data_IF_986821437387
#
_entry.id   IF_986821437387
#
_cell.length_a   1.000
_cell.length_b   1.000
_cell.length_c   1.000
_cell.angle_alpha   90.00
_cell.angle_beta   90.00
_cell.angle_gamma   90.00
#
_symmetry.space_group_name_H-M   'P 1'
#
loop_
_entity.id
_entity.type
_entity.pdbx_description
1 polymer ?
#
# COMPACT_ATOMS: atom_id res chain seq x y z
N UNK A 1 4.56 6.51 16.83
CA UNK A 1 5.05 6.34 14.87
C UNK A 1 5.02 5.15 14.93
N UNK A 2 3.81 4.22 13.93
CA UNK A 2 3.32 3.08 13.62
C UNK A 2 4.90 2.31 12.91
N UNK A 3 5.85 1.50 13.29
CA UNK A 3 6.23 0.61 12.83
C UNK A 3 5.14 -0.59 12.28
N UNK A 4 5.59 -1.62 11.42
CA UNK A 4 4.23 -2.62 11.83
C UNK A 4 5.12 -3.05 12.62
N UNK A 5 3.79 -2.83 13.61
CA UNK A 5 3.88 -3.21 15.47
C UNK A 5 3.28 -4.61 14.83
N UNK A 6 4.06 -5.27 16.06
CA UNK A 6 3.85 -7.48 16.23
C UNK A 6 2.55 -7.21 16.21
N UNK A 7 1.76 -8.05 15.23
CA UNK A 7 0.24 -7.79 15.76
C UNK A 7 0.02 -8.29 17.11
N UNK A 8 -0.79 -7.60 17.66
CA UNK A 8 -1.47 -7.98 19.26
C UNK A 8 -2.09 -9.27 19.62
N UNK A 9 -2.29 -9.82 18.38
CA UNK A 9 -3.22 -11.24 18.44
C UNK A 9 -3.29 -11.76 16.83
N UNK A 10 -3.00 -13.06 17.17
CA UNK A 10 -2.48 -14.04 15.83
C UNK A 10 -3.99 -14.29 15.73
N UNK A 11 -4.72 -14.09 14.22
CA UNK A 11 -5.64 -14.60 13.81
C UNK A 11 -6.21 -16.20 13.73
N UNK A 12 -4.87 -16.83 14.18
CA UNK A 12 -5.44 -18.37 14.63
C UNK A 12 -6.20 -18.36 16.09
N UNK A 13 -5.91 -17.72 17.17
CA UNK A 13 -6.76 -16.98 18.43
C UNK A 13 -7.77 -16.64 18.16
N UNK A 14 -8.51 -16.10 16.85
CA UNK A 14 -9.82 -15.63 16.60
C UNK A 14 -10.43 -17.08 15.69
N UNK A 15 -10.93 -18.43 16.97
CA UNK A 15 -12.04 -18.99 17.07
C UNK A 15 -13.67 -19.01 16.63
N UNK A 16 -13.21 -17.70 17.19
CA UNK A 16 -14.96 -17.18 17.08
C UNK A 16 -15.55 -17.26 16.12
N UNK A 17 -17.25 -17.77 16.16
CA UNK A 17 -17.99 -17.81 14.89
C UNK A 17 -18.10 -16.76 14.21
N UNK A 18 -17.77 -16.05 13.34
CA UNK A 18 -18.17 -15.10 12.26
C UNK A 18 -20.03 -15.23 12.24
N UNK A 19 -20.68 -14.78 12.52
CA UNK A 19 -22.21 -14.65 12.04
C UNK A 19 -22.34 -13.58 11.04
N UNK A 20 -22.90 -13.95 10.09
CA UNK A 20 -23.12 -13.57 8.40
C UNK A 20 -23.44 -12.24 8.24
N UNK A 21 -24.34 -12.13 9.25
CA UNK A 21 -26.06 -10.75 9.07
C UNK A 21 -24.71 -9.35 9.43
N UNK A 22 -24.81 -8.79 8.90
CA UNK A 22 -24.42 -6.78 8.87
C UNK A 22 -25.38 -6.65 9.95
N UNK A 23 -26.37 -6.85 10.51
CA UNK A 23 -27.24 -6.10 11.19
C UNK A 23 -27.00 -6.70 12.52
N UNK A 24 -26.44 -8.10 12.92
CA UNK A 24 -26.11 -8.54 14.29
C UNK A 24 -24.71 -7.73 14.68
N UNK A 25 -23.96 -7.19 13.74
CA UNK A 25 -22.60 -6.53 13.91
C UNK A 25 -22.53 -5.12 14.23
N UNK A 26 -23.60 -4.75 13.80
CA UNK A 26 -24.06 -3.06 14.09
C UNK A 26 -24.91 -2.93 14.69
N UNK A 27 -25.89 -3.88 15.47
CA UNK A 27 -26.85 -3.67 16.80
C UNK A 27 -26.81 -2.40 17.50
N UNK A 28 -26.75 -1.23 17.75
CA UNK A 28 -26.64 -0.45 18.74
C UNK A 28 -27.01 -0.41 20.01
N UNK A 29 -27.99 -1.45 20.49
CA UNK A 29 -28.45 -1.92 21.79
C UNK A 29 -28.24 -3.43 21.54
N UNK A 30 -28.57 -4.29 22.74
CA UNK A 30 -27.81 -5.93 23.54
C UNK A 30 -29.51 -6.30 23.28
N UNK A 31 -30.58 -5.35 23.43
CA UNK A 31 -32.02 -6.07 22.99
C UNK A 31 -32.11 -6.52 21.48
N UNK A 32 -31.70 -5.24 20.86
CA UNK A 32 -31.69 -5.99 19.44
C UNK A 32 -30.65 -6.69 18.54
N UNK A 33 -29.62 -6.80 19.26
CA UNK A 33 -28.55 -7.48 19.08
C UNK A 33 -28.67 -9.00 19.18
N UNK A 34 -29.53 -8.96 20.14
CA UNK A 34 -30.44 -10.50 20.33
C UNK A 34 -31.23 -10.99 19.42
N UNK A 35 -32.31 -10.25 19.38
CA UNK A 35 -33.37 -10.20 18.51
C UNK A 35 -32.77 -10.50 17.12
N UNK A 36 -32.01 -9.94 16.61
CA UNK A 36 -31.61 -10.43 15.09
C UNK A 36 -30.55 -11.44 15.01
N UNK A 37 -29.91 -11.69 16.56
CA UNK A 37 -29.22 -12.80 16.25
C UNK A 37 -30.25 -14.31 16.78
N UNK A 38 -31.29 -14.47 16.80
CA UNK A 38 -32.43 -15.09 17.32
C UNK A 38 -32.96 -15.92 16.09
N UNK A 39 -33.16 -14.49 15.12
CA UNK A 39 -34.09 -14.49 14.39
C UNK A 39 -33.36 -15.29 12.79
N UNK A 40 -32.14 -14.72 13.12
CA UNK A 40 -30.83 -15.62 11.60
C UNK A 40 -30.60 -17.26 12.80
N UNK A 41 -30.80 -17.28 13.85
CA UNK A 41 -30.74 -18.72 14.04
C UNK A 41 -31.72 -19.40 13.97
N UNK A 42 -32.93 -18.86 14.03
CA UNK A 42 -34.03 -19.44 13.75
C UNK A 42 -34.63 -19.65 11.84
N UNK A 43 -33.97 -18.95 11.33
CA UNK A 43 -33.96 -19.26 9.29
C UNK A 43 -32.67 -20.23 8.80
N UNK A 44 -31.90 -20.06 9.92
CA UNK A 44 -30.84 -21.23 9.25
C UNK A 44 -31.03 -22.90 9.65
N UNK A 45 -31.94 -23.13 9.86
CA UNK A 45 -32.74 -24.59 10.28
C UNK A 45 -33.17 -25.58 8.86
N UNK A 46 -32.49 -25.19 7.41
CA UNK A 46 -32.33 -25.43 6.53
C UNK A 46 -31.06 -26.16 5.82
N UNK A 47 -30.08 -25.84 6.35
CA UNK A 47 -28.84 -26.02 5.67
C UNK A 47 -27.95 -26.59 6.77
N UNK A 48 -28.34 -28.22 6.50
CA UNK A 48 -27.77 -29.02 7.55
C UNK A 48 -26.09 -29.22 7.67
N UNK A 49 -25.17 -28.84 7.77
CA UNK A 49 -23.60 -28.76 7.86
C UNK A 49 -22.62 -27.01 8.05
N UNK A 50 -23.56 -26.05 7.99
CA UNK A 50 -23.16 -25.07 8.04
C UNK A 50 -23.12 -24.23 9.81
N UNK A 51 -21.58 -25.02 10.31
CA UNK A 51 -20.79 -23.86 11.41
C UNK A 51 -20.81 -22.49 11.03
N UNK A 52 -21.04 -21.15 11.25
CA UNK A 52 -20.62 -20.10 11.38
C UNK A 52 -18.93 -20.28 11.08
N UNK A 53 -18.94 -19.94 10.22
CA UNK A 53 -17.39 -20.02 9.65
C UNK A 53 -16.26 -18.70 10.72
N UNK A 54 -15.81 -19.26 11.21
CA UNK A 54 -14.46 -18.38 12.10
C UNK A 54 -13.65 -18.52 11.52
N UNK A 55 -13.38 -16.77 11.90
CA UNK A 55 -12.32 -15.62 11.18
C UNK A 55 -11.37 -16.40 10.61
N UNK A 56 -10.44 -17.37 11.29
CA UNK A 56 -9.46 -18.21 10.95
C UNK A 56 -9.87 -19.18 9.55
N UNK A 57 -11.33 -19.75 9.96
CA UNK A 57 -11.89 -20.43 8.32
C UNK A 57 -12.04 -19.83 7.59
N UNK A 58 -12.42 -18.42 7.96
CA UNK A 58 -12.26 -17.64 6.35
C UNK A 58 -11.39 -17.17 5.92
N UNK A 59 -10.13 -17.00 6.81
CA UNK A 59 -9.05 -16.32 5.89
C UNK A 59 -8.41 -17.51 5.43
N UNK A 60 -8.69 -19.09 6.03
CA UNK A 60 -8.21 -20.28 5.42
C UNK A 60 -8.97 -20.49 4.02
N UNK A 61 -9.96 -20.00 3.94
CA UNK A 61 -10.83 -20.23 2.67
C UNK A 61 -10.31 -19.43 1.58
N UNK A 62 -10.04 -17.53 2.02
CA UNK A 62 -9.63 -17.06 1.22
C UNK A 62 -8.23 -17.47 1.11
N UNK A 63 -7.40 -18.25 1.35
CA UNK A 63 -6.31 -18.75 1.56
C UNK A 63 -6.09 -19.73 -0.02
N UNK A 64 -7.42 -20.28 0.01
CA UNK A 64 -7.87 -21.61 -0.41
C UNK A 64 -8.52 -21.15 -2.06
N UNK A 65 -8.55 -19.83 -1.90
CA UNK A 65 -9.02 -19.25 -3.13
C UNK A 65 -11.12 -19.69 -3.53
N UNK A 66 -11.48 -20.13 -2.34
CA UNK A 66 -12.92 -20.48 -2.24
C UNK A 66 -14.27 -19.45 -1.70
N UNK A 67 -14.10 -18.27 -1.77
CA UNK A 67 -14.63 -17.09 -0.93
C UNK A 67 -16.45 -16.80 -1.10
N UNK A 68 -16.83 -16.93 -0.39
CA UNK A 68 -18.23 -16.58 -0.43
C UNK A 68 -18.84 -15.14 0.09
N UNK A 69 -19.82 -14.44 -0.81
CA UNK A 69 -19.87 -13.11 -1.04
C UNK A 69 -20.26 -12.49 0.22
N UNK A 70 -19.70 -11.58 1.30
CA UNK A 70 -20.49 -10.69 2.24
C UNK A 70 -19.35 -10.01 2.50
N UNK A 71 -19.67 -8.68 2.51
CA UNK A 71 -19.20 -7.35 2.56
C UNK A 71 -18.34 -6.93 3.77
N UNK A 72 -18.92 -7.18 4.91
CA UNK A 72 -18.31 -6.99 6.20
C UNK A 72 -17.44 -8.55 6.74
N UNK A 73 -17.83 -9.51 6.20
CA UNK A 73 -16.62 -10.51 5.53
C UNK A 73 -15.15 -10.30 5.13
N UNK A 74 -15.58 -9.80 4.44
CA UNK A 74 -14.39 -8.99 3.50
C UNK A 74 -13.17 -8.24 3.82
N UNK A 75 -13.75 -7.48 4.34
CA UNK A 75 -13.03 -6.31 5.51
C UNK A 75 -12.54 -6.84 6.57
N UNK A 76 -13.02 -8.23 7.49
CA UNK A 76 -12.27 -8.72 8.55
C UNK A 76 -11.37 -9.79 7.71
N UNK A 77 -11.58 -10.50 6.98
CA UNK A 77 -10.05 -11.29 6.07
C UNK A 77 -9.04 -10.43 5.64
N UNK A 78 -9.35 -9.45 5.19
CA UNK A 78 -8.33 -8.45 4.93
C UNK A 78 -7.61 -7.43 6.27
N UNK A 79 -8.13 -7.65 7.26
CA UNK A 79 -7.65 -7.07 8.55
C UNK A 79 -6.86 -8.48 9.12
N UNK A 80 -7.36 -9.60 8.70
CA UNK A 80 -7.29 -10.88 9.27
C UNK A 80 -5.92 -11.18 8.25
N UNK A 81 -5.49 -10.56 7.09
CA UNK A 81 -4.33 -10.94 6.92
C UNK A 81 -3.23 -9.90 6.70
N UNK A 82 -2.68 -9.05 7.75
CA UNK A 82 -2.40 -8.59 8.12
C UNK A 82 -1.29 -8.91 8.78
N UNK A 83 -1.68 -10.10 9.61
CA UNK A 83 -0.78 -11.06 10.47
C UNK A 83 0.13 -12.14 9.83
N UNK A 84 -0.32 -12.38 8.63
CA UNK A 84 0.33 -13.11 7.27
C UNK A 84 1.30 -12.03 6.51
N UNK A 85 0.61 -10.81 6.55
CA UNK A 85 1.62 -9.86 5.52
C UNK A 85 2.88 -9.63 6.50
N UNK A 86 2.91 -9.23 7.89
CA UNK A 86 3.51 -8.92 8.82
C UNK A 86 4.78 -10.41 8.94
N UNK A 87 4.11 -11.63 8.85
CA UNK A 87 5.00 -12.60 9.29
C UNK A 87 6.09 -12.80 8.16
N UNK A 88 5.19 -12.70 7.01
CA UNK A 88 6.15 -13.11 5.63
C UNK A 88 7.20 -11.81 5.42
N UNK A 89 6.93 -10.53 5.73
CA UNK A 89 8.24 -9.34 5.98
C UNK A 89 8.94 -9.82 6.58
N UNK A 90 9.06 -10.29 7.89
CA UNK A 90 9.93 -10.19 9.25
C UNK A 90 10.80 -11.76 8.58
N UNK A 91 10.02 -12.66 8.00
CA UNK A 91 10.65 -13.70 7.76
C UNK A 91 12.17 -13.06 6.15
N UNK A 92 11.39 -12.50 5.43
CA UNK A 92 11.94 -11.73 4.11
C UNK A 92 13.40 -11.07 5.21
N UNK A 93 12.88 -10.72 5.82
CA UNK A 93 14.12 -9.48 5.95
C UNK A 93 15.02 -10.25 7.15
N UNK A 94 14.95 -11.14 7.92
CA UNK A 94 15.29 -12.31 8.61
C UNK A 94 16.36 -12.81 7.33
N UNK A 95 16.05 -13.27 6.32
CA UNK A 95 16.36 -14.12 5.41
C UNK A 95 17.64 -13.03 4.73
N UNK A 96 17.17 -12.16 4.06
CA UNK A 96 18.03 -11.10 3.79
C UNK A 96 19.22 -10.49 4.41
N UNK A 97 19.37 -10.49 5.51
CA UNK A 97 20.56 -10.02 6.18
C UNK A 97 21.42 -10.76 6.80
N UNK A 98 21.36 -12.17 6.33
CA UNK A 98 21.85 -13.23 7.16
C UNK A 98 23.16 -13.71 6.05
N UNK A 99 22.96 -14.14 4.28
CA UNK A 99 23.55 -14.76 3.84
C UNK A 99 24.52 -13.89 2.69
N UNK A 100 25.56 -14.16 2.19
CA UNK A 100 25.93 -13.55 0.56
C UNK A 100 26.25 -15.11 0.09
N UNK A 101 24.48 -15.55 0.37
CA UNK A 101 24.90 -17.17 -0.81
C UNK A 101 24.21 -16.54 -1.79
N UNK A 102 24.22 -17.29 -3.38
CA UNK A 102 23.25 -16.95 -4.18
C UNK A 102 22.63 -18.19 -4.51
N UNK A 103 21.72 -18.60 -3.21
CA UNK A 103 21.53 -20.10 -3.63
C UNK A 103 19.73 -19.76 -3.35
N UNK A 104 19.06 -20.16 -3.95
CA UNK A 104 17.15 -20.55 -3.56
C UNK A 104 16.70 -19.68 -2.85
N UNK A 105 16.38 -18.51 -3.76
CA UNK A 105 15.19 -17.26 -3.75
C UNK A 105 13.82 -17.58 -4.17
N UNK A 106 13.47 -19.26 -3.81
CA UNK A 106 12.03 -19.80 -4.52
C UNK A 106 11.28 -19.53 -3.39
N UNK A 107 11.49 -20.10 -1.95
CA UNK A 107 10.64 -20.11 -0.83
C UNK A 107 9.60 -18.88 -1.04
N UNK A 108 10.45 -18.31 -0.41
CA UNK A 108 10.24 -16.72 0.54
C UNK A 108 9.57 -16.41 -0.92
N UNK A 109 9.96 -16.17 -2.01
CA UNK A 109 9.35 -14.97 -3.27
C UNK A 109 8.07 -15.91 -3.58
N UNK A 110 8.03 -17.58 -3.36
CA UNK A 110 6.30 -18.34 -3.71
C UNK A 110 5.64 -17.94 -2.58
N UNK A 111 6.07 -17.75 -1.47
CA UNK A 111 4.89 -17.24 0.00
C UNK A 111 4.62 -16.30 -0.32
N UNK A 112 5.44 -14.97 -0.79
CA UNK A 112 5.34 -13.59 -1.00
C UNK A 112 3.74 -13.41 -2.23
N UNK A 113 4.43 -14.12 -3.35
CA UNK A 113 3.52 -14.10 -4.49
C UNK A 113 1.88 -14.65 -3.91
N UNK A 114 1.85 -16.28 -3.89
CA UNK A 114 0.94 -16.97 -3.23
C UNK A 114 0.00 -15.59 -2.46
N UNK A 115 0.41 -15.21 -1.42
CA UNK A 115 -0.45 -14.18 -0.74
C UNK A 115 -0.37 -12.88 -1.18
N UNK A 116 0.26 -12.60 -2.35
CA UNK A 116 -0.37 -11.46 -2.59
C UNK A 116 -1.48 -11.77 -3.97
N UNK A 117 -1.18 -12.74 -4.65
CA UNK A 117 -2.61 -13.81 -5.36
C UNK A 117 -3.51 -13.88 -4.44
N UNK A 118 -3.79 -14.07 -3.40
CA UNK A 118 -4.87 -14.18 -2.62
C UNK A 118 -5.57 -12.91 -2.14
N UNK A 119 -4.23 -12.04 -1.80
CA UNK A 119 -5.12 -10.41 -1.55
C UNK A 119 -5.64 -9.78 -3.09
N UNK A 120 -5.42 -10.26 -3.94
CA UNK A 120 -5.72 -9.09 -5.10
C UNK A 120 -7.39 -10.40 -5.50
N UNK A 121 -7.43 -11.80 -5.51
CA UNK A 121 -8.60 -12.72 -5.20
C UNK A 121 -9.86 -12.06 -4.61
N UNK A 122 -9.69 -11.49 -3.28
CA UNK A 122 -10.95 -11.12 -2.49
C UNK A 122 -11.54 -9.51 -3.27
N UNK A 123 -12.86 -10.06 -3.83
CA UNK A 123 -13.12 -9.36 -4.27
C UNK A 123 -13.72 -8.28 -3.24
N UNK A 124 -13.42 -6.47 -3.69
CA UNK A 124 -13.16 -5.77 -3.49
C UNK A 124 -14.45 -4.94 -3.86
N UNK A 125 -15.02 -5.17 -5.06
CA UNK A 125 -16.04 -4.26 -5.36
C UNK A 125 -16.98 -5.18 -5.40
N UNK A 126 -18.13 -4.39 -4.36
CA UNK A 126 -19.75 -4.19 -4.71
C UNK A 126 -20.27 -4.68 -6.12
N UNK A 127 -20.57 -6.02 -6.22
CA UNK A 127 -21.50 -5.91 -7.34
C UNK A 127 -22.76 -5.12 -8.11
N UNK A 128 -23.25 -5.13 -6.82
CA UNK A 128 -24.52 -4.46 -6.61
C UNK A 128 -25.40 -3.33 -5.89
N UNK A 129 -24.40 -2.54 -5.65
CA UNK A 129 -24.19 -1.03 -4.77
C UNK A 129 -23.53 -0.03 -5.63
N UNK A 130 -24.20 0.95 -6.27
CA UNK A 130 -23.63 1.76 -6.53
C UNK A 130 -22.63 3.26 -5.78
N UNK A 131 -22.74 2.38 -4.67
CA UNK A 131 -21.32 3.31 -3.49
C UNK A 131 -20.98 1.88 -2.84
N UNK A 132 -19.37 1.64 -3.92
CA UNK A 132 -18.37 0.97 -3.12
C UNK A 132 -17.33 1.85 -1.90
N UNK A 133 -17.63 1.06 -0.95
CA UNK A 133 -16.87 1.84 -0.21
C UNK A 133 -15.17 2.04 -0.45
N UNK A 134 -14.60 3.06 -0.63
CA UNK A 134 -13.11 3.10 -0.97
C UNK A 134 -12.06 2.74 -0.07
N UNK A 135 -12.85 2.41 1.17
CA UNK A 135 -11.76 2.10 2.21
C UNK A 135 -11.21 0.71 2.04
N UNK A 136 -12.41 -0.11 1.71
CA UNK A 136 -11.91 -1.94 1.37
C UNK A 136 -10.64 -1.73 0.16
N UNK A 137 -10.71 -0.82 -1.08
CA UNK A 137 -9.78 -1.29 -1.81
C UNK A 137 -8.57 -0.82 -1.25
N UNK A 138 -8.30 0.39 -0.45
CA UNK A 138 -7.09 0.85 -0.13
C UNK A 138 -6.49 0.13 1.07
N UNK A 139 -7.81 -1.04 1.80
CA UNK A 139 -7.16 -1.73 2.71
C UNK A 139 -6.18 -3.13 1.71
N UNK A 140 -6.97 -3.14 0.59
CA UNK A 140 -5.88 -4.47 0.33
C UNK A 140 -4.71 -4.03 -0.56
N UNK A 141 -4.56 -2.51 -1.32
CA UNK A 141 -3.50 -2.53 -1.99
C UNK A 141 -2.88 -1.93 -0.85
N UNK A 142 -2.86 -1.40 0.55
CA UNK A 142 -1.99 -1.30 1.34
C UNK A 142 -1.05 -2.43 1.95
N UNK A 143 -1.97 -3.48 2.10
CA UNK A 143 -1.68 -4.83 2.46
C UNK A 143 -0.63 -5.31 1.41
N UNK A 144 -1.29 -4.80 0.11
CA UNK A 144 -0.24 -5.17 -1.18
C UNK A 144 0.73 -4.50 -1.12
N UNK A 145 0.68 -3.16 -1.00
CA UNK A 145 1.99 -2.03 -0.26
C UNK A 145 2.89 -2.47 0.55
N UNK A 146 3.03 -3.23 1.52
CA UNK A 146 2.98 -3.64 2.57
C UNK A 146 4.07 -4.65 2.25
N UNK A 147 3.47 -5.47 1.81
CA UNK A 147 3.96 -6.74 1.44
C UNK A 147 5.38 -6.78 0.45
N UNK A 148 5.37 -5.81 -0.57
CA UNK A 148 6.43 -5.38 -1.87
C UNK A 148 6.94 -4.23 -0.98
N UNK A 149 6.96 -3.63 0.10
CA UNK A 149 7.83 -2.26 0.65
C UNK A 149 8.85 -2.67 1.60
N UNK A 150 9.99 -2.33 1.26
CA UNK A 150 11.00 -2.54 2.94
C UNK A 150 10.55 -1.34 3.62
N UNK A 151 9.45 -1.27 4.49
CA UNK A 151 9.12 -0.10 5.62
C UNK A 151 9.51 0.45 6.25
N UNK A 152 10.46 -0.36 7.01
CA UNK A 152 11.43 -0.13 8.18
C UNK A 152 13.00 0.89 7.26
N UNK A 153 13.61 0.22 6.18
CA UNK A 153 14.25 0.65 5.74
C UNK A 153 14.08 2.21 5.07
N UNK A 154 12.73 2.25 4.25
CA UNK A 154 12.19 3.86 3.83
C UNK A 154 12.55 4.72 4.84
N UNK A 155 11.85 4.35 6.12
CA UNK A 155 11.42 4.97 7.33
C UNK A 155 12.97 5.49 7.88
N UNK A 156 14.16 4.38 7.95
CA UNK A 156 15.13 4.76 8.46
C UNK A 156 16.54 5.69 7.23
N UNK A 157 15.71 5.40 5.93
CA UNK A 157 16.82 6.43 4.88
C UNK A 157 15.95 7.78 4.83
N UNK A 158 15.10 8.04 5.23
CA UNK A 158 14.62 9.64 5.94
C UNK A 158 15.32 10.32 6.75
N UNK A 159 16.41 9.65 7.37
CA UNK A 159 17.49 10.32 8.25
C UNK A 159 16.53 10.27 10.02
N UNK A 160 15.71 9.78 10.25
CA UNK A 160 14.49 9.57 11.27
C UNK A 160 15.34 9.18 12.47
N UNK A 161 16.28 8.47 12.34
CA UNK A 161 17.37 7.94 13.19
C UNK A 161 18.41 8.12 13.25
N UNK A 162 18.92 9.73 12.47
CA UNK A 162 20.23 10.14 12.04
C UNK A 162 21.03 9.40 10.86
N UNK A 163 21.66 10.34 10.47
CA UNK A 163 22.51 10.26 8.67
C UNK A 163 23.02 8.79 8.69
N UNK A 164 23.59 8.07 9.95
CA UNK A 164 24.61 6.92 9.76
C UNK A 164 23.32 5.83 9.24
N UNK A 165 22.49 6.12 9.70
CA UNK A 165 20.88 4.80 9.74
C UNK A 165 20.79 5.18 8.58
N UNK A 166 20.27 6.31 8.00
CA UNK A 166 20.43 6.48 6.47
C UNK A 166 21.00 5.81 5.27
N UNK A 167 22.36 6.20 5.65
CA UNK A 167 23.76 5.58 4.74
C UNK A 167 23.57 4.14 5.14
N UNK A 168 23.19 3.57 6.15
CA UNK A 168 23.49 1.93 6.10
C UNK A 168 21.85 1.22 5.57
N UNK A 169 21.26 2.29 5.63
CA UNK A 169 19.26 1.52 4.73
C UNK A 169 19.83 2.15 3.21
N UNK A 170 20.31 2.44 2.79
CA UNK A 170 20.37 3.28 1.40
C UNK A 170 20.97 1.90 0.43
N UNK A 171 21.85 1.34 0.64
CA UNK A 171 22.24 -0.12 0.01
C UNK A 171 20.61 -0.86 -0.36
N UNK A 172 20.40 -1.79 0.58
CA UNK A 172 19.21 -2.03 0.77
C UNK A 172 17.95 -1.47 -0.23
N UNK A 173 18.00 0.06 0.00
CA UNK A 173 17.00 0.53 -0.87
C UNK A 173 17.26 0.07 -2.56
N UNK A 174 18.46 0.73 -2.89
CA UNK A 174 18.76 0.69 -3.94
C UNK A 174 18.63 -0.84 -4.93
N UNK A 175 18.69 -1.59 -3.85
CA UNK A 175 18.58 -3.18 -4.23
C UNK A 175 17.56 -3.17 -4.37
N UNK A 176 16.51 -2.85 -3.57
CA UNK A 176 14.72 -3.08 -3.28
C UNK A 176 14.46 -2.54 -4.97
N UNK A 177 14.73 -0.90 -5.27
CA UNK A 177 14.09 -0.47 -6.36
C UNK A 177 14.54 -0.71 -7.35
N UNK A 178 15.39 -1.66 -7.85
CA UNK A 178 16.08 -2.28 -9.42
C UNK A 178 14.80 -3.43 -9.52
N UNK A 179 14.30 -3.83 -8.28
CA UNK A 179 13.73 -5.24 -7.97
C UNK A 179 12.49 -5.33 -8.60
N UNK A 180 11.52 -6.34 -8.68
CA UNK A 180 10.22 -6.30 -9.58
C UNK A 180 9.05 -5.87 -8.41
N UNK A 181 9.29 -5.74 -6.99
CA UNK A 181 8.76 -5.52 -5.94
C UNK A 181 8.66 -4.20 -5.64
N UNK A 182 9.60 -3.24 -6.37
CA UNK A 182 9.43 -1.69 -6.38
C UNK A 182 8.56 -1.32 -7.12
N UNK A 183 8.30 -2.00 -8.52
CA UNK A 183 7.09 -1.26 -9.31
C UNK A 183 6.08 -1.91 -9.16
N UNK A 184 5.87 -3.27 -8.25
CA UNK A 184 4.30 -3.74 -7.65
C UNK A 184 4.15 -2.38 -6.71
N UNK A 185 4.86 -2.38 -5.93
CA UNK A 185 4.88 -1.34 -4.41
C UNK A 185 4.08 0.07 -5.15
N UNK A 186 4.79 0.61 -6.13
CA UNK A 186 4.51 1.89 -7.33
C UNK A 186 3.26 1.75 -7.36
N UNK A 187 2.88 0.98 -8.21
CA UNK A 187 1.73 0.83 -8.37
C UNK A 187 0.45 0.26 -7.51
N UNK A 188 0.49 -0.31 -6.23
CA UNK A 188 -0.27 -0.18 -5.32
C UNK A 188 -0.60 0.96 -4.52
N UNK A 189 0.81 1.74 -4.18
CA UNK A 189 1.14 2.97 -3.50
C UNK A 189 -0.11 4.00 -4.79
N UNK A 190 0.00 4.02 -6.09
CA UNK A 190 -0.80 4.74 -6.32
C UNK A 190 -2.27 4.60 -6.30
N UNK A 191 -2.87 3.09 -6.40
CA UNK A 191 -4.13 2.73 -6.24
C UNK A 191 -4.59 3.20 -4.61
N UNK A 192 -3.73 3.29 -3.77
CA UNK A 192 -4.24 3.73 -2.68
C UNK A 192 -4.11 5.58 -2.68
N UNK A 193 -3.46 5.80 -3.45
CA UNK A 193 -3.63 7.30 -3.62
C UNK A 193 -5.06 7.90 -4.62
N UNK A 194 -5.40 6.94 -5.66
CA UNK A 194 -6.92 7.11 -6.03
C UNK A 194 -7.92 6.36 -5.41
N UNK A 195 -7.91 5.66 -4.18
CA UNK A 195 -8.78 5.73 -3.74
C UNK A 195 -9.25 6.62 -2.43
N UNK A 196 -7.77 7.14 -1.99
CA UNK A 196 -8.33 8.33 -1.01
C UNK A 196 -9.08 9.83 -2.00
N UNK A 197 -8.72 9.57 -3.19
CA UNK A 197 -9.00 10.90 -4.00
C UNK A 197 -10.63 10.76 -3.92
N UNK A 198 -11.09 9.43 -4.15
CA UNK A 198 -12.50 9.00 -4.46
C UNK A 198 -13.28 8.87 -2.85
N UNK A 199 -12.70 8.74 -1.86
CA UNK A 199 -13.10 8.82 -0.65
C UNK A 199 -13.91 10.19 -0.33
N UNK A 200 -14.94 10.11 -0.07
CA UNK A 200 -15.93 11.10 0.06
C UNK A 200 -15.73 11.74 1.41
N UNK A 201 -15.02 11.31 2.57
CA UNK A 201 -15.04 12.06 3.70
C UNK A 201 -14.37 13.58 3.62
N UNK A 202 -14.47 14.18 4.78
CA UNK A 202 -14.35 15.74 4.64
C UNK A 202 -12.93 15.96 4.43
N UNK A 203 -12.55 15.08 6.24
CA UNK A 203 -10.69 15.10 5.85
C UNK A 203 -10.28 13.68 6.05
N UNK A 204 -9.09 12.82 6.16
CA UNK A 204 -9.10 11.63 6.10
C UNK A 204 -7.63 11.76 7.22
N UNK A 205 -8.45 10.90 8.03
CA UNK A 205 -7.67 10.36 9.13
C UNK A 205 -7.32 8.93 9.29
N UNK A 206 -6.92 8.58 10.53
CA UNK A 206 -6.63 7.40 11.39
C UNK A 206 -6.19 6.17 10.20
N UNK A 207 -6.77 5.48 9.88
CA UNK A 207 -5.77 4.30 8.53
C UNK A 207 -5.64 4.72 7.28
N UNK A 208 -6.85 5.72 6.78
CA UNK A 208 -7.00 6.14 5.26
C UNK A 208 -5.63 7.38 5.46
N UNK A 209 -5.26 7.90 6.59
CA UNK A 209 -4.31 9.06 6.23
C UNK A 209 -3.10 8.54 6.13
N UNK A 210 -2.50 6.93 7.33
CA UNK A 210 -1.32 6.04 7.40
C UNK A 210 -1.56 5.91 5.96
N UNK A 211 -2.26 5.41 5.46
CA UNK A 211 -2.17 4.97 3.89
C UNK A 211 -1.61 5.61 2.67
N UNK A 212 -1.97 6.58 3.01
CA UNK A 212 -1.66 7.67 1.85
C UNK A 212 0.13 8.44 1.95
N UNK A 213 0.09 8.62 3.79
CA UNK A 213 1.44 9.01 3.84
C UNK A 213 2.25 7.84 3.60
N UNK A 214 1.82 6.56 3.80
CA UNK A 214 2.96 5.37 3.31
C UNK A 214 2.91 4.96 2.37
N UNK A 215 2.00 5.50 1.22
CA UNK A 215 2.21 5.66 0.15
C UNK A 215 2.74 6.24 -0.91
N UNK A 216 2.70 7.65 -0.60
CA UNK A 216 3.79 9.03 -0.49
C UNK A 216 5.13 8.86 -0.14
N UNK A 217 5.39 7.97 0.90
CA UNK A 217 6.66 8.07 1.57
C UNK A 217 7.71 6.99 0.60
N UNK A 218 6.81 5.76 0.10
CA UNK A 218 7.53 4.87 -1.05
C UNK A 218 7.57 5.65 -2.36
N UNK A 219 6.78 6.20 -2.97
CA UNK A 219 7.09 6.80 -3.94
C UNK A 219 8.14 8.06 -4.01
N UNK A 220 8.50 9.02 -3.05
CA UNK A 220 9.22 9.83 -2.43
C UNK A 220 10.64 9.14 -2.43
N UNK A 221 10.45 8.13 -1.45
CA UNK A 221 12.25 7.39 -1.67
C UNK A 221 12.26 6.78 -2.86
N UNK A 222 11.72 6.36 -3.62
CA UNK A 222 11.93 5.75 -4.78
C UNK A 222 12.47 6.83 -6.27
N UNK A 223 11.59 8.60 -6.01
CA UNK A 223 12.02 9.47 -6.61
C UNK A 223 13.00 9.72 -6.48
N UNK A 224 13.70 9.94 -5.12
CA UNK A 224 14.79 10.24 -4.78
C UNK A 224 16.03 9.64 -5.19
N UNK A 225 15.99 7.91 -5.03
CA UNK A 225 17.10 7.28 -5.56
C UNK A 225 17.18 7.07 -6.78
N UNK A 226 16.18 7.19 -7.63
CA UNK A 226 16.04 7.43 -9.20
C UNK A 226 17.12 9.15 -9.41
N UNK A 227 16.91 9.89 -9.35
CA UNK A 227 17.24 11.06 -9.58
C UNK A 227 18.43 11.29 -9.04
N UNK A 228 19.09 10.59 -7.89
CA UNK A 228 20.65 10.47 -7.24
C UNK A 228 21.01 9.90 -8.59
N UNK A 229 20.52 8.68 -8.64
CA UNK A 229 21.49 7.81 -9.72
C UNK A 229 21.26 8.21 -11.17
N UNK A 230 20.60 9.05 -11.52
CA UNK A 230 20.80 9.58 -13.18
C UNK A 230 21.97 10.75 -13.25
N UNK A 231 21.69 11.39 -11.81
CA UNK A 231 22.95 12.47 -11.75
C UNK A 231 24.56 11.79 -11.66
N UNK A 232 24.27 10.56 -10.96
CA UNK A 232 25.92 9.70 -10.94
C UNK A 232 26.29 9.48 -12.23
N UNK A 233 25.59 9.09 -13.62
CA UNK A 233 25.62 8.55 -14.47
C UNK A 233 26.03 9.42 -15.17
N UNK A 234 25.90 11.12 -14.79
CA UNK A 234 25.94 11.61 -15.99
C UNK A 234 27.61 12.85 -15.46
N UNK A 235 27.90 12.61 -14.17
CA UNK A 235 28.96 12.99 -13.77
C UNK A 235 29.93 11.93 -13.76
N UNK A 236 30.35 10.69 -14.29
CA UNK A 236 31.18 10.10 -14.64
C UNK A 236 31.22 9.30 -16.04
N UNK A 237 31.93 10.41 -16.97
CA UNK A 237 32.09 9.71 -18.70
C UNK A 237 31.32 8.81 -18.98
N UNK A 238 30.67 9.46 -20.34
CA UNK A 238 30.71 9.37 -21.53
C UNK A 238 30.47 7.44 -21.88
N UNK A 239 29.57 7.23 -21.20
CA UNK A 239 28.81 5.27 -21.28
C UNK A 239 27.65 5.11 -21.50
N UNK A 240 27.58 5.03 -22.69
CA UNK A 240 26.35 4.51 -23.57
C UNK A 240 24.98 4.90 -23.38
N UNK A 241 24.34 6.27 -24.05
CA UNK A 241 22.82 6.36 -24.39
C UNK A 241 22.27 5.53 -23.69
N UNK A 242 21.73 6.01 -22.04
CA UNK A 242 20.82 6.23 -21.31
C UNK A 242 19.68 7.29 -21.37
N UNK A 243 20.76 8.51 -21.36
CA UNK A 243 19.93 9.42 -21.19
C UNK A 243 18.67 9.99 -22.85
N UNK A 244 18.85 9.52 -24.00
CA UNK A 244 17.70 9.07 -24.27
C UNK A 244 16.01 8.72 -24.22
N UNK A 245 16.23 8.19 -23.59
CA UNK A 245 15.21 7.24 -22.59
C UNK A 245 13.99 7.42 -21.43
N UNK A 246 14.28 8.47 -21.45
CA UNK A 246 13.02 9.13 -20.25
C UNK A 246 11.71 10.09 -20.74
N UNK A 247 12.60 11.10 -21.73
CA UNK A 247 11.77 11.82 -22.64
C UNK A 247 11.01 11.20 -23.88
N UNK A 248 11.37 9.70 -24.07
CA UNK A 248 10.63 9.59 -25.55
C UNK A 248 10.54 8.05 -25.01
N UNK A 249 10.21 7.85 -23.89
CA UNK A 249 9.74 6.50 -23.13
C UNK A 249 8.49 6.35 -23.28
N UNK A 250 7.10 5.78 -23.49
CA UNK A 250 5.56 5.65 -23.15
C UNK A 250 5.74 6.02 -21.29
N UNK A 251 4.72 6.94 -21.65
CA UNK A 251 4.30 7.55 -19.96
C UNK A 251 3.45 5.91 -19.59
N UNK A 252 3.85 5.56 -18.25
CA UNK A 252 3.00 4.32 -18.22
C UNK A 252 2.07 5.23 -16.63
N UNK A 253 0.69 4.99 -17.09
CA UNK A 253 -0.29 5.07 -15.47
C UNK A 253 -0.61 4.11 -14.45
N UNK A 254 -0.16 4.63 -13.23
CA UNK A 254 0.00 3.77 -12.11
C UNK A 254 -1.41 4.24 -11.67
N UNK A 255 -2.21 2.51 -11.25
CA UNK A 255 -3.03 2.26 -10.44
C UNK A 255 -4.14 2.24 -10.88
N UNK A 256 -4.33 3.13 -12.27
CA UNK A 256 -5.70 2.92 -12.73
C UNK A 256 -5.98 1.24 -13.79
N UNK A 257 -7.17 0.91 -13.59
CA UNK A 257 -7.08 -1.05 -14.17
C UNK A 257 -7.31 -0.82 -15.40
N UNK A 258 -8.08 0.31 -16.11
CA UNK A 258 -8.78 -0.31 -17.46
C UNK A 258 -7.96 1.04 -18.68
N UNK A 259 -7.90 1.84 -18.50
CA UNK A 259 -7.46 3.00 -19.35
C UNK A 259 -6.01 2.63 -20.29
N UNK A 260 -4.87 1.83 -19.75
CA UNK A 260 -3.74 1.66 -20.23
C UNK A 260 -2.95 0.44 -19.44
N UNK A 261 -3.68 -0.98 -19.64
CA UNK A 261 -3.29 -2.14 -18.58
C UNK A 261 -2.17 -2.70 -19.33
N UNK A 262 -1.46 -2.32 -20.10
CA UNK A 262 -0.66 -3.34 -21.47
C UNK A 262 0.50 -1.97 -20.71
N UNK A 263 0.66 -1.14 -21.41
CA UNK A 263 1.94 -0.34 -20.50
C UNK A 263 2.09 -0.58 -18.99
N UNK A 264 1.20 -0.68 -18.13
CA UNK A 264 1.41 -0.92 -16.83
C UNK A 264 2.07 -2.07 -16.46
N UNK A 265 1.45 -3.16 -17.19
CA UNK A 265 1.70 -4.87 -17.41
C UNK A 265 3.62 -4.88 -17.68
N UNK A 266 3.76 -3.94 -19.28
CA UNK A 266 5.25 -4.37 -19.42
C UNK A 266 6.22 -3.29 -18.66
N UNK A 267 5.66 -2.00 -17.94
CA UNK A 267 6.12 -1.96 -16.73
C UNK A 267 6.86 -2.36 -15.61
N UNK A 268 5.69 -3.26 -14.99
CA UNK A 268 5.65 -4.21 -13.90
C UNK A 268 6.55 -5.19 -14.20
N UNK A 269 6.41 -5.78 -15.48
CA UNK A 269 7.28 -6.89 -15.66
C UNK A 269 8.90 -6.43 -16.28
N UNK A 270 9.24 -5.35 -16.57
CA UNK A 270 10.39 -5.39 -17.31
C UNK A 270 10.94 -4.35 -16.82
N UNK A 271 10.35 -3.22 -16.06
CA UNK A 271 10.80 -1.88 -15.81
C UNK A 271 10.75 -0.59 -16.92
N UNK A 272 10.46 -0.70 -17.99
CA UNK A 272 10.53 -0.39 -18.95
C UNK A 272 9.60 1.23 -18.98
N UNK A 273 8.81 2.38 -18.83
CA UNK A 273 8.68 3.30 -19.28
C UNK A 273 8.37 4.28 -18.33
N UNK A 274 7.86 5.76 -18.13
CA UNK A 274 8.41 6.24 -16.80
C UNK A 274 6.84 6.33 -16.31
N UNK A 275 6.88 6.25 -14.58
CA UNK A 275 5.90 6.02 -14.28
C UNK A 275 5.13 7.41 -13.94
N UNK A 276 3.86 7.43 -14.11
CA UNK A 276 3.41 8.40 -13.98
C UNK A 276 1.72 8.33 -12.69
N UNK A 277 1.83 9.88 -11.97
CA UNK A 277 -0.07 9.55 -11.19
C UNK A 277 -0.64 10.16 -11.80
N UNK A 278 -2.09 9.85 -12.10
CA UNK A 278 -2.95 11.13 -12.87
C UNK A 278 -4.32 10.21 -12.03
N UNK A 279 -4.28 12.09 -11.37
CA UNK A 279 -5.88 11.86 -10.41
C UNK A 279 -6.99 12.07 -11.05
N UNK A 280 -7.00 12.92 -11.84
CA UNK A 280 -7.85 13.63 -12.56
C UNK A 280 -7.61 13.16 -13.44
N UNK A 281 -8.46 13.79 -14.96
CA UNK A 281 -8.15 13.30 -16.18
C UNK A 281 -7.60 14.43 -16.98
N UNK A 282 -6.80 15.91 -16.92
CA UNK A 282 -6.19 16.61 -17.08
C UNK A 282 -5.27 17.43 -15.49
N UNK A 283 -5.69 17.78 -15.11
CA UNK A 283 -4.70 18.78 -13.93
C UNK A 283 -3.89 18.71 -13.05
N UNK A 284 -3.91 17.00 -12.97
CA UNK A 284 -2.97 16.84 -11.61
C UNK A 284 -2.32 15.26 -11.94
N UNK A 285 -1.03 15.62 -13.22
CA UNK A 285 -0.20 14.31 -13.26
C UNK A 285 0.86 14.72 -12.37
N UNK A 286 1.37 13.71 -11.60
CA UNK A 286 2.43 13.34 -10.91
C UNK A 286 3.71 12.62 -11.58
N UNK A 287 5.04 12.81 -12.08
CA UNK A 287 5.75 12.18 -12.35
C UNK A 287 6.43 11.58 -11.07
N UNK A 288 6.75 10.18 -11.18
CA UNK A 288 7.49 9.68 -9.98
C UNK A 288 9.01 9.66 -9.74
N UNK A 289 9.65 10.31 -11.04
CA UNK A 289 10.88 10.62 -10.98
C UNK A 289 11.14 11.60 -10.35
N UNK A 290 10.20 12.60 -10.35
CA UNK A 290 9.78 13.82 -9.37
C UNK A 290 9.58 13.93 -7.94
N UNK A 291 10.33 13.50 -6.87
CA UNK A 291 10.31 14.02 -5.80
C UNK A 291 8.97 14.95 -5.59
N UNK A 292 9.23 16.25 -5.76
CA UNK A 292 8.40 17.65 -5.48
C UNK A 292 7.15 17.40 -6.03
N UNK A 293 6.91 16.79 -7.18
CA UNK A 293 5.50 16.34 -7.92
C UNK A 293 4.32 15.44 -7.11
N UNK A 294 5.41 14.36 -6.55
CA UNK A 294 4.61 13.15 -5.55
C UNK A 294 4.16 14.18 -4.05
N UNK A 295 5.05 15.06 -3.53
CA UNK A 295 4.86 15.57 -2.15
C UNK A 295 3.88 16.49 -2.31
N UNK A 296 3.64 17.40 -3.43
CA UNK A 296 2.40 18.20 -3.60
C UNK A 296 1.26 17.14 -4.20
N UNK A 297 1.32 16.46 -4.82
CA UNK A 297 0.46 15.39 -4.95
C UNK A 297 -0.30 14.93 -4.09
N UNK A 298 0.73 14.44 -2.72
CA UNK A 298 0.48 13.58 -1.55
C UNK A 298 0.10 14.86 -0.69
N UNK A 299 -0.02 16.27 -0.65
CA UNK A 299 -0.61 17.16 -0.12
C UNK A 299 -1.88 17.59 -0.43
N UNK A 300 -1.96 17.75 -1.60
CA UNK A 300 -3.39 18.16 -2.48
C UNK A 300 -4.37 17.09 -2.28
N UNK A 301 -4.12 15.40 -1.79
CA UNK A 301 -4.82 14.66 -1.16
C UNK A 301 -5.56 15.14 0.41
N UNK A 302 -4.44 15.40 1.24
CA UNK A 302 -4.84 15.66 1.84
C UNK A 302 -5.75 16.92 2.72
N UNK A 303 -4.94 18.08 1.58
CA UNK A 303 -5.67 19.51 1.59
C UNK A 303 -6.96 19.37 0.56
N UNK A 304 -6.74 18.66 0.46
CA UNK A 304 -8.23 18.14 -0.35
C UNK A 304 -8.64 18.96 -1.65
N UNK A 305 -7.84 19.26 -1.98
CA UNK A 305 -7.51 20.36 -3.60
C UNK A 305 -7.96 21.88 -2.99
N UNK A 306 -6.97 21.80 -1.98
CA UNK A 306 -7.72 23.17 -1.32
C UNK A 306 -8.53 23.53 -0.67
N UNK A 307 -9.74 22.72 0.12
CA UNK A 307 -10.36 23.16 0.44
C UNK A 307 -10.41 23.20 2.52
N UNK A 308 -8.89 22.26 2.73
CA UNK A 308 -8.97 21.96 4.15
C UNK A 308 -7.47 22.63 4.24
N UNK A 309 -7.62 23.51 5.64
CA UNK A 309 -6.20 24.38 5.77
C UNK A 309 -5.30 23.25 6.61
N UNK A 310 -4.05 23.46 6.99
CA UNK A 310 -3.65 22.60 7.44
C UNK A 310 -3.90 21.93 9.34
N UNK A 311 -4.29 23.51 9.56
CA UNK A 311 -4.50 23.47 10.81
C UNK A 311 -5.86 23.26 11.58
N UNK A 312 -6.60 22.78 10.16
CA UNK A 312 -7.81 22.65 10.65
C UNK A 312 -8.50 21.00 10.50
N UNK A 313 -6.78 20.39 10.35
CA UNK A 313 -6.32 18.68 10.56
C UNK A 313 -6.79 18.28 11.50
N UNK A 314 -6.92 16.97 12.06
CA UNK A 314 -6.38 16.28 13.40
C UNK A 314 -5.19 16.57 13.44
N UNK A 315 -4.38 16.49 14.49
CA UNK A 315 -2.89 16.56 14.64
C UNK A 315 -1.95 15.71 14.99
N UNK A 316 -2.36 14.70 13.96
CA UNK A 316 -1.91 13.27 13.48
C UNK A 316 -1.84 13.35 12.17
N UNK A 317 -2.73 13.60 11.46
CA UNK A 317 -3.20 14.00 9.59
C UNK A 317 -2.01 14.83 9.24
N UNK A 318 -2.19 16.42 10.12
CA UNK A 318 -1.07 17.70 10.50
C UNK A 318 0.04 17.17 10.16
N UNK A 319 0.65 16.32 11.22
CA UNK A 319 2.13 15.78 11.94
C UNK A 319 2.56 15.17 10.39
N UNK A 320 1.69 14.14 10.08
CA UNK A 320 2.25 13.17 8.60
C UNK A 320 2.54 13.72 7.76
N UNK A 321 1.92 14.86 7.07
CA UNK A 321 1.75 15.81 6.40
C UNK A 321 2.73 17.32 6.29
N UNK A 322 3.51 17.35 7.32
CA UNK A 322 4.63 18.43 7.66
C UNK A 322 5.83 17.43 8.08
N UNK A 323 5.79 16.12 8.35
CA UNK A 323 7.00 15.15 7.91
C UNK A 323 6.98 15.25 6.51
N UNK A 324 6.06 14.66 5.73
CA UNK A 324 6.41 14.78 4.09
C UNK A 324 7.18 15.94 3.39
N UNK A 325 6.30 16.97 3.32
CA UNK A 325 6.51 18.59 2.92
C UNK A 325 8.30 18.42 3.84
N UNK A 326 8.24 18.41 5.36
CA UNK A 326 9.76 18.78 5.78
C UNK A 326 11.15 17.76 4.65
N UNK A 327 10.70 16.32 4.41
CA UNK A 327 11.23 15.93 4.15
C UNK A 327 11.65 16.50 2.01
N UNK A 328 10.90 16.80 1.40
CA UNK A 328 10.75 17.57 0.03
C UNK A 328 11.78 18.14 -0.15
N UNK A 329 11.23 19.61 1.44
CA UNK A 329 12.43 20.51 1.16
C UNK A 329 13.75 20.06 1.36
N UNK A 330 13.75 19.21 2.09
CA UNK A 330 15.53 18.71 2.35
C UNK A 330 16.01 18.00 1.17
N UNK A 331 15.24 17.07 0.69
CA UNK A 331 15.64 16.65 -0.97
C UNK A 331 16.02 17.62 -1.57
N UNK A 332 14.87 18.70 -2.04
CA UNK A 332 15.88 19.91 -2.40
C UNK A 332 16.49 20.86 -1.83
N UNK A 333 17.06 20.34 -0.86
CA UNK A 333 18.61 20.89 -0.19
C UNK A 333 19.65 20.37 -0.34
N UNK A 334 19.67 18.75 -0.22
CA UNK A 334 20.57 17.98 -0.55
C UNK A 334 20.69 17.98 -2.45
N UNK A 335 19.51 18.37 -3.51
CA UNK A 335 19.89 19.03 -4.53
C UNK A 335 20.96 20.09 -4.59
N UNK A 336 21.35 20.66 -3.92
CA UNK A 336 22.02 22.45 -4.41
C UNK A 336 23.16 22.25 -3.59
N UNK A 337 23.11 21.17 -2.15
CA UNK A 337 24.45 21.27 -1.65
C UNK A 337 25.51 20.17 -2.52
N UNK A 338 24.64 19.26 -3.09
CA UNK A 338 25.14 18.33 -4.21
C UNK A 338 26.09 19.04 -6.28
N UNK A 339 25.49 20.39 -5.82
CA UNK A 339 25.95 20.81 -7.18
C UNK A 339 26.77 22.69 -6.89
N UNK A 340 27.34 22.19 -5.57
CA UNK A 340 28.47 23.29 -5.24
C UNK A 340 29.98 22.70 -5.80
#
# INVERSE_FOLDING_TARGET
>A
MMHLINPLMSVSELELPLYSAESVWTALRAVQWKEEFMNEAGQSTCVADSRPASLISCVRQALSRHLSRSSTTTSLILYGLWSHVWSCRQNHDLMSNGLDMPSEGLPVSSEVNDLANTIQAIPVTKSDSTETDPQLPMISAFLSLALYTPLPALQKFLGRYGDQEAQDAAPLLHDWMLSRNSRYALDYAARILHSAHHTKTPCLHGFSAYAVYTAGLALFCYGVIVTTRTRRTHIGNNALNSTQTLDSSPTTWLGEMDDNAQAQQVFLASGYGVPAIRLQSVASVAYVHQPESISALVTSIFTRQGTLTLDEMPGFTESLVRILQSLANSAVRREVDLGG
#
